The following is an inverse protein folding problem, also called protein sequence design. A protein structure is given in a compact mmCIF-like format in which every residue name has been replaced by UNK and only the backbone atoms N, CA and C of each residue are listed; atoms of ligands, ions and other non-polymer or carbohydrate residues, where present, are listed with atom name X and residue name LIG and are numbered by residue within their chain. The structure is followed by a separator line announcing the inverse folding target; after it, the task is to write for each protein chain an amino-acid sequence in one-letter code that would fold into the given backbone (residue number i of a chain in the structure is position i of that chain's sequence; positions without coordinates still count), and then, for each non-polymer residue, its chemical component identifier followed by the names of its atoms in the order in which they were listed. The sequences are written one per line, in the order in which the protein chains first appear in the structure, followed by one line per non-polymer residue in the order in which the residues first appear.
data_IF_558800753069
#
_entry.id   IF_558800753069
#
_cell.length_a   1.000
_cell.length_b   1.000
_cell.length_c   1.000
_cell.angle_alpha   90.00
_cell.angle_beta   90.00
_cell.angle_gamma   90.00
#
_symmetry.space_group_name_H-M   'P 1'
#
loop_
_entity.id
_entity.type
_entity.pdbx_description
1 polymer ?
#
# COMPACT_ATOMS: atom_id res chain seq x y z
N UNK A 1 -16.96 4.46 1.24
CA UNK A 1 -18.59 3.85 0.54
C UNK A 1 -19.54 3.71 1.67
N UNK A 2 -19.47 3.40 3.07
CA UNK A 2 -20.31 3.36 3.86
C UNK A 2 -21.14 4.97 4.12
N UNK A 3 -19.74 5.61 4.47
CA UNK A 3 -20.30 7.27 4.20
C UNK A 3 -20.89 8.58 2.91
N UNK A 4 -20.92 7.61 1.81
CA UNK A 4 -21.47 7.78 0.80
C UNK A 4 -22.90 7.27 0.71
N UNK A 5 -23.18 6.09 1.02
CA UNK A 5 -24.57 5.25 1.22
C UNK A 5 -25.14 5.70 2.10
N UNK A 6 -24.66 6.46 3.37
CA UNK A 6 -25.77 7.17 4.37
C UNK A 6 -26.28 8.62 3.69
N UNK A 7 -25.40 9.37 2.95
CA UNK A 7 -25.76 10.68 2.18
C UNK A 7 -26.85 10.18 1.09
N UNK A 8 -26.48 8.54 0.49
CA UNK A 8 -27.81 8.43 -0.81
C UNK A 8 -29.01 8.34 0.03
N UNK A 9 -29.13 7.50 0.77
CA UNK A 9 -30.12 6.80 2.06
C UNK A 9 -30.66 7.80 2.02
N UNK A 10 -30.44 9.20 2.89
CA UNK A 10 -31.00 9.98 3.40
C UNK A 10 -31.46 11.19 2.26
N UNK A 11 -30.65 10.89 1.24
CA UNK A 11 -31.14 11.26 -0.15
C UNK A 11 -32.51 11.00 -0.67
N UNK A 12 -32.77 9.61 -0.57
CA UNK A 12 -33.51 8.82 -0.63
C UNK A 12 -34.93 9.00 0.03
N UNK A 13 -34.57 9.12 1.52
CA UNK A 13 -35.78 9.34 2.44
C UNK A 13 -36.59 10.62 1.96
N UNK A 14 -35.41 11.81 1.64
CA UNK A 14 -36.20 13.24 1.49
C UNK A 14 -36.90 13.14 -0.09
N UNK A 15 -36.36 12.04 -1.04
CA UNK A 15 -36.89 12.48 -2.52
C UNK A 15 -38.55 11.40 -2.41
N UNK A 16 -38.30 10.79 -1.51
CA UNK A 16 -39.75 9.66 -1.10
C UNK A 16 -40.75 10.40 -1.18
N UNK A 17 -40.33 11.68 -0.11
CA UNK A 17 -41.39 11.78 0.80
C UNK A 17 -41.39 13.66 -0.44
N UNK A 18 -40.72 13.68 -1.06
CA UNK A 18 -41.12 14.62 -2.51
C UNK A 18 -42.08 14.12 -3.41
N UNK A 19 -41.77 12.74 -3.69
CA UNK A 19 -42.60 11.98 -4.52
C UNK A 19 -44.40 12.33 -4.18
N UNK A 20 -43.98 12.13 -2.86
CA UNK A 20 -45.41 11.63 -1.84
C UNK A 20 -46.51 12.99 -2.32
N UNK A 21 -45.49 14.18 -2.03
CA UNK A 21 -45.83 15.46 -1.82
C UNK A 21 -46.26 15.80 -3.56
N UNK A 22 -45.99 15.71 -4.56
CA UNK A 22 -46.20 15.75 -5.71
C UNK A 22 -47.03 15.08 -6.42
N UNK A 23 -47.61 13.78 -5.89
CA UNK A 23 -48.79 13.00 -5.92
C UNK A 23 -50.10 13.35 -5.80
N UNK A 24 -49.75 14.16 -4.24
CA UNK A 24 -51.31 14.62 -3.58
C UNK A 24 -51.46 15.35 -4.43
N UNK A 25 -50.76 16.77 -4.69
CA UNK A 25 -50.75 18.10 -5.51
C UNK A 25 -51.50 17.14 -6.73
N UNK A 26 -50.57 16.41 -7.42
CA UNK A 26 -51.51 16.12 -8.41
C UNK A 26 -52.78 15.93 -8.36
N UNK A 27 -53.31 14.77 -7.08
CA UNK A 27 -54.51 14.45 -6.90
C UNK A 27 -55.66 15.26 -6.51
N UNK A 28 -55.18 16.53 -6.33
CA UNK A 28 -55.60 18.20 -5.94
C UNK A 28 -56.26 19.21 -6.89
N UNK A 29 -55.25 18.43 -8.16
CA UNK A 29 -55.38 19.09 -9.70
C UNK A 29 -54.41 20.42 -9.25
N UNK A 30 -53.87 20.49 -8.35
CA UNK A 30 -52.93 21.62 -7.91
C UNK A 30 -51.44 21.78 -8.85
N UNK A 31 -51.19 20.86 -9.59
CA UNK A 31 -49.94 20.29 -10.11
C UNK A 31 -49.96 19.33 -11.08
N UNK A 32 -48.85 19.80 -12.04
CA UNK A 32 -48.74 18.97 -13.32
C UNK A 32 -48.12 17.51 -12.87
N UNK A 33 -49.02 16.64 -13.59
CA UNK A 33 -48.39 15.45 -13.89
C UNK A 33 -46.68 15.14 -14.02
N UNK A 34 -46.26 16.20 -15.17
CA UNK A 34 -44.67 16.36 -15.05
C UNK A 34 -44.15 16.17 -13.97
N UNK A 35 -44.14 17.10 -12.67
CA UNK A 35 -43.83 17.28 -11.91
C UNK A 35 -43.76 16.21 -10.78
N UNK A 36 -44.81 15.21 -10.87
CA UNK A 36 -44.53 13.83 -10.78
C UNK A 36 -43.67 12.66 -10.86
N UNK A 37 -43.42 13.17 -12.66
CA UNK A 37 -42.45 12.29 -13.41
C UNK A 37 -40.84 12.81 -12.55
N UNK A 38 -41.05 14.03 -12.71
CA UNK A 38 -39.73 14.80 -12.43
C UNK A 38 -39.15 14.07 -10.75
N UNK A 39 -39.99 13.98 -10.03
CA UNK A 39 -39.63 13.61 -8.89
C UNK A 39 -39.06 12.05 -8.32
N UNK A 40 -39.73 11.24 -9.38
CA UNK A 40 -40.03 9.83 -9.28
C UNK A 40 -38.80 9.69 -10.27
N UNK A 41 -38.33 10.03 -11.18
CA UNK A 41 -36.91 10.42 -12.18
C UNK A 41 -35.65 10.23 -11.19
N UNK A 42 -35.90 11.40 -10.19
CA UNK A 42 -35.10 11.73 -9.36
C UNK A 42 -35.02 10.71 -8.22
N UNK A 43 -35.86 10.25 -7.86
CA UNK A 43 -35.69 9.15 -6.98
C UNK A 43 -34.93 8.02 -7.25
N UNK A 44 -35.74 7.27 -8.69
CA UNK A 44 -34.85 6.01 -9.05
C UNK A 44 -33.67 6.10 -9.52
N UNK A 45 -33.27 7.02 -10.00
CA UNK A 45 -31.53 7.54 -10.46
C UNK A 45 -30.94 7.46 -9.34
N UNK A 46 -31.33 8.15 -7.76
CA UNK A 46 -30.55 8.24 -6.80
C UNK A 46 -30.60 6.59 -5.96
N UNK A 47 -31.59 5.80 -5.86
CA UNK A 47 -31.63 4.65 -5.49
C UNK A 47 -31.06 3.79 -6.53
N UNK A 48 -30.47 3.78 -8.08
CA UNK A 48 -29.91 3.34 -8.89
C UNK A 48 -28.27 3.62 -8.84
N UNK A 49 -27.78 4.91 -8.31
CA UNK A 49 -26.47 4.82 -7.81
C UNK A 49 -26.05 4.03 -5.88
N UNK A 50 -27.07 4.14 -5.25
CA UNK A 50 -27.53 3.41 -3.95
C UNK A 50 -26.80 2.09 -4.33
N UNK A 51 -27.20 1.83 -5.51
CA UNK A 51 -26.81 0.27 -5.70
C UNK A 51 -25.60 0.23 -6.01
N UNK A 52 -24.82 1.00 -7.07
CA UNK A 52 -23.45 1.21 -7.85
C UNK A 52 -22.29 1.03 -6.40
N UNK A 53 -23.48 2.18 -5.36
CA UNK A 53 -22.41 2.13 -3.93
C UNK A 53 -21.95 0.75 -3.15
N UNK A 54 -23.37 0.18 -3.36
CA UNK A 54 -23.37 -1.14 -2.47
C UNK A 54 -22.19 -2.27 -3.25
N UNK A 55 -22.51 -2.08 -4.80
CA UNK A 55 -21.24 -2.96 -5.51
C UNK A 55 -19.88 -2.52 -5.11
N UNK A 56 -19.88 -1.38 -5.28
CA UNK A 56 -18.02 -0.65 -5.52
C UNK A 56 -17.67 -1.30 -3.91
N UNK A 57 -18.70 -1.43 -2.93
CA UNK A 57 -18.13 -1.38 -1.77
C UNK A 57 -17.66 -2.93 -1.24
N UNK A 58 -18.87 -3.63 -1.85
CA UNK A 58 -18.28 -5.65 -1.61
C UNK A 58 -17.26 -5.96 -2.71
N UNK A 59 -17.14 -5.23 -3.75
CA UNK A 59 -15.65 -5.38 -4.35
C UNK A 59 -14.63 -4.70 -3.94
N UNK A 60 -14.33 -3.82 -2.63
CA UNK A 60 -13.57 -3.24 -1.95
C UNK A 60 -13.48 -4.20 -0.46
N UNK A 61 -14.32 -4.81 -0.13
CA UNK A 61 -14.17 -5.76 0.83
C UNK A 61 -13.16 -6.49 0.39
N UNK A 62 -13.81 -7.64 -0.86
CA UNK A 62 -12.91 -8.70 -1.41
C UNK A 62 -11.56 -8.37 -1.32
N UNK A 63 -11.03 -6.94 -1.94
CA UNK A 63 -9.97 -7.28 -2.15
C UNK A 63 -9.27 -7.16 -0.60
N UNK A 64 -10.37 -6.29 0.10
CA UNK A 64 -8.96 -6.08 2.10
C UNK A 64 -9.38 -7.69 2.15
N UNK A 65 -10.22 -8.61 1.75
CA UNK A 65 -10.37 -9.78 2.49
C UNK A 65 -8.76 -10.44 2.02
N UNK A 66 -8.50 -10.07 0.25
CA UNK A 66 -7.32 -11.28 0.16
C UNK A 66 -6.28 -10.70 0.76
N UNK A 67 -6.06 -9.44 1.09
CA UNK A 67 -4.80 -8.26 1.74
C UNK A 67 -4.87 -9.21 3.26
N UNK A 68 -5.96 -9.48 3.71
CA UNK A 68 -5.84 -10.33 5.24
C UNK A 68 -5.88 -11.76 5.03
N UNK A 69 -5.66 -12.22 3.92
CA UNK A 69 -5.46 -14.16 3.76
C UNK A 69 -6.55 -14.78 4.08
N UNK A 70 -7.67 -14.13 3.83
CA UNK A 70 -8.89 -14.76 3.90
C UNK A 70 -10.16 -14.52 2.49
N UNK A 71 -10.35 -15.87 3.10
CA UNK A 71 -11.80 -16.16 1.53
C UNK A 71 -12.88 -15.04 1.65
N UNK A 72 -12.80 -14.42 0.49
CA UNK A 72 -13.26 -12.77 0.39
C UNK A 72 -15.45 -13.46 0.87
N UNK A 73 -15.88 -14.66 0.19
CA UNK A 73 -17.10 -15.31 1.10
C UNK A 73 -17.06 -15.36 2.26
N UNK A 74 -16.55 -15.38 3.20
CA UNK A 74 -16.01 -15.20 4.79
C UNK A 74 -15.83 -14.32 5.02
N UNK A 75 -15.26 -12.94 4.77
CA UNK A 75 -15.01 -11.94 5.24
C UNK A 75 -15.64 -10.83 5.10
N UNK A 76 -16.48 -10.18 6.31
CA UNK A 76 -17.35 -9.23 6.41
C UNK A 76 -16.54 -8.18 7.72
N UNK A 77 -16.91 -6.98 6.88
CA UNK A 77 -16.55 -5.63 7.45
C UNK A 77 -18.29 -5.33 8.13
N UNK A 78 -18.43 -4.87 9.26
CA UNK A 78 -19.73 -4.47 9.23
C UNK A 78 -19.44 -2.59 8.63
N UNK A 79 -20.73 -1.62 8.35
CA UNK A 79 -20.55 -1.02 7.90
C UNK A 79 -20.25 0.25 8.62
N UNK A 80 -19.30 1.07 8.65
CA UNK A 80 -19.48 2.66 9.55
C UNK A 80 -19.64 4.04 8.61
N UNK A 81 -20.63 4.69 9.03
CA UNK A 81 -20.80 5.90 8.57
C UNK A 81 -20.18 6.96 8.69
N UNK A 82 -18.88 6.74 9.60
CA UNK A 82 -17.78 7.95 9.76
C UNK A 82 -16.35 7.11 10.63
N UNK A 83 -15.18 7.03 10.23
CA UNK A 83 -14.05 6.60 10.47
C UNK A 83 -13.75 7.88 11.07
N UNK A 84 -13.55 7.93 12.29
CA UNK A 84 -12.74 8.69 13.32
C UNK A 84 -11.52 8.50 13.27
N UNK A 85 -10.26 9.06 12.31
CA UNK A 85 -9.35 8.97 12.61
C UNK A 85 -8.77 10.29 13.01
N UNK A 86 -7.96 9.73 14.20
CA UNK A 86 -7.09 10.61 15.04
C UNK A 86 -6.65 11.80 14.48
N UNK A 87 -6.98 13.11 14.11
CA UNK A 87 -5.94 13.95 13.47
C UNK A 87 -4.19 13.64 13.47
N UNK A 88 -4.19 12.81 13.08
CA UNK A 88 -2.66 12.38 13.26
C UNK A 88 -1.30 13.83 12.81
N UNK A 89 -1.32 14.80 13.81
CA UNK A 89 0.10 16.52 13.62
C UNK A 89 1.13 15.33 13.32
N UNK A 90 1.76 15.39 12.43
CA UNK A 90 2.86 14.85 12.09
C UNK A 90 3.93 15.85 12.77
N UNK A 91 4.25 15.14 14.08
CA UNK A 91 5.53 15.53 14.94
C UNK A 91 6.32 16.07 13.47
N UNK A 92 6.89 17.23 13.42
CA UNK A 92 7.70 18.10 12.48
C UNK A 92 9.28 17.41 12.91
N UNK A 93 9.75 16.32 12.67
CA UNK A 93 10.86 15.63 13.14
C UNK A 93 11.35 16.26 11.63
N UNK A 94 13.11 16.79 12.57
CA UNK A 94 14.20 16.76 11.85
C UNK A 94 14.17 16.06 10.16
N UNK A 95 14.77 16.67 9.38
CA UNK A 95 14.74 15.59 7.76
C UNK A 95 15.47 14.42 8.28
N UNK A 96 16.26 14.71 9.06
CA UNK A 96 17.92 13.82 9.55
C UNK A 96 16.80 12.23 9.76
N UNK A 97 15.87 12.10 10.59
CA UNK A 97 15.65 11.14 11.58
C UNK A 97 14.40 10.08 10.15
N UNK A 98 14.31 11.10 9.64
CA UNK A 98 13.50 10.26 8.20
C UNK A 98 14.61 9.60 7.45
N UNK A 99 15.64 9.81 6.92
CA UNK A 99 16.50 8.94 6.31
C UNK A 99 17.05 7.84 7.24
N UNK A 100 17.00 7.55 8.83
CA UNK A 100 17.14 6.59 9.58
C UNK A 100 15.50 5.33 9.64
N UNK A 101 14.77 5.94 9.34
CA UNK A 101 13.64 5.10 9.21
C UNK A 101 12.84 4.71 7.93
N UNK A 102 13.45 5.62 7.13
CA UNK A 102 12.81 4.33 5.19
C UNK A 102 13.41 3.49 4.82
N UNK A 103 13.20 2.42 4.78
CA UNK A 103 13.32 1.26 4.37
C UNK A 103 14.19 1.51 3.01
N UNK A 104 13.50 2.64 1.99
CA UNK A 104 14.16 2.40 0.65
C UNK A 104 15.24 2.69 0.90
N UNK A 105 15.25 4.32 1.63
CA UNK A 105 16.85 4.80 2.03
C UNK A 105 17.73 3.98 2.18
N UNK A 106 17.33 2.77 3.39
CA UNK A 106 18.16 1.85 3.87
C UNK A 106 18.83 0.95 3.01
N UNK A 107 17.91 0.35 1.98
CA UNK A 107 18.29 -0.38 0.91
C UNK A 107 19.31 0.51 -0.43
N UNK A 108 19.19 1.38 -0.70
CA UNK A 108 19.63 1.97 -1.74
C UNK A 108 21.16 2.44 -0.87
N UNK A 109 21.10 3.14 0.20
CA UNK A 109 22.68 2.53 1.04
C UNK A 109 23.50 1.60 1.00
N UNK A 110 22.51 0.50 1.24
CA UNK A 110 23.22 -1.04 1.29
C UNK A 110 23.73 -1.41 -0.18
N UNK A 111 23.01 -1.05 -1.40
CA UNK A 111 22.82 -0.90 -2.57
C UNK A 111 24.53 -0.49 -2.86
N UNK A 112 24.23 1.22 -2.40
CA UNK A 112 25.61 1.68 -2.93
C UNK A 112 27.14 1.04 -2.21
N UNK A 113 26.48 0.39 -0.94
CA UNK A 113 28.05 -0.03 0.12
C UNK A 113 28.49 -1.31 -0.79
N UNK A 114 26.96 -1.84 -1.51
CA UNK A 114 27.56 -3.35 -2.00
C UNK A 114 28.16 -2.88 -3.86
N UNK A 115 28.29 -2.15 -4.03
CA UNK A 115 28.70 -1.75 -5.64
C UNK A 115 30.61 -1.10 -4.76
N UNK A 116 30.40 -0.24 -3.99
CA UNK A 116 32.02 -0.23 -3.08
C UNK A 116 32.42 -1.23 -2.99
N UNK A 117 32.10 -2.31 -1.88
CA UNK A 117 32.65 -3.85 -1.98
C UNK A 117 33.25 -4.13 -3.93
N UNK A 118 32.36 -3.95 -4.62
CA UNK A 118 32.56 -4.87 -5.76
C UNK A 118 33.60 -3.91 -6.39
N UNK A 119 34.15 -2.74 -6.35
CA UNK A 119 35.65 -1.92 -6.34
C UNK A 119 36.40 -3.06 -5.92
N UNK A 120 36.97 -3.32 -4.59
CA UNK A 120 37.45 -3.68 -3.68
C UNK A 120 37.78 -5.45 -4.42
N UNK A 121 36.63 -5.80 -5.02
CA UNK A 121 37.42 -7.30 -5.62
C UNK A 121 37.71 -7.20 -7.12
N UNK A 122 37.03 -6.01 -7.78
CA UNK A 122 37.95 -5.97 -8.89
C UNK A 122 39.50 -5.38 -9.13
N UNK A 123 39.64 -4.42 -7.67
CA UNK A 123 40.84 -4.17 -7.39
C UNK A 123 42.01 -5.47 -7.06
N UNK A 124 41.15 -6.30 -6.42
CA UNK A 124 41.79 -7.48 -5.92
C UNK A 124 42.48 -8.67 -7.04
N UNK A 125 41.72 -8.29 -8.31
CA UNK A 125 42.69 -9.11 -9.30
C UNK A 125 43.46 -8.92 -9.81
N UNK A 126 44.03 -7.50 -9.57
CA UNK A 126 45.55 -6.91 -9.75
C UNK A 126 46.16 -7.68 -8.85
N UNK A 127 46.34 -8.49 -7.56
CA UNK A 127 47.14 -9.12 -7.41
C UNK A 127 47.07 -10.50 -7.45
N UNK A 128 48.51 -11.47 -6.80
CA UNK A 128 48.26 -12.79 -6.99
C UNK A 128 47.13 -13.37 -6.71
N UNK A 129 46.72 -14.12 -7.56
CA UNK A 129 45.48 -15.34 -6.45
C UNK A 129 46.30 -16.50 -5.83
N UNK A 130 46.50 -16.86 -4.58
CA UNK A 130 46.92 -17.87 -4.17
C UNK A 130 45.72 -18.99 -4.11
N UNK A 131 46.09 -20.32 -4.48
CA UNK A 131 45.19 -21.74 -4.26
C UNK A 131 45.97 -22.59 -3.70
N UNK A 132 45.22 -23.09 -2.93
CA UNK A 132 45.49 -24.30 -1.79
C UNK A 132 44.73 -25.52 -2.47
N UNK A 133 45.46 -26.74 -3.04
CA UNK A 133 44.65 -28.02 -3.13
C UNK A 133 44.95 -28.63 -2.04
N UNK A 134 44.40 -30.15 -1.98
CA UNK A 134 44.13 -30.81 -0.83
C UNK A 134 43.48 -31.84 -1.50
N UNK A 135 44.27 -33.16 -2.00
CA UNK A 135 43.34 -34.06 -2.47
C UNK A 135 44.08 -35.40 -1.98
N UNK A 136 42.92 -36.56 -1.31
CA UNK A 136 43.26 -37.93 -0.89
C UNK A 136 42.28 -38.81 -1.36
N UNK A 137 42.61 -39.98 -1.18
CA UNK A 137 41.98 -40.76 -1.59
C UNK A 137 42.70 -42.21 -2.01
N UNK A 138 42.31 -43.21 -2.69
CA UNK A 138 42.79 -44.55 -2.86
C UNK A 138 42.79 -45.11 -4.17
N UNK A 139 44.18 -45.33 -4.74
CA UNK A 139 44.48 -45.34 -5.81
C UNK A 139 44.47 -47.31 -6.07
N UNK A 140 43.05 -47.96 -6.31
CA UNK A 140 43.00 -49.29 -6.32
C UNK A 140 42.03 -49.56 -7.19
N UNK A 141 41.67 -50.43 -7.98
CA UNK A 141 40.42 -50.67 -8.95
C UNK A 141 39.60 -51.71 -8.49
N UNK A 142 39.32 -51.67 -6.96
CA UNK A 142 38.24 -52.32 -6.05
C UNK A 142 38.44 -51.69 -5.02
N UNK A 143 36.68 -51.47 -4.36
CA UNK A 143 36.01 -50.92 -3.52
C UNK A 143 36.91 -51.60 -1.93
N UNK A 144 38.53 -51.89 -2.00
CA UNK A 144 38.51 -52.39 -0.72
C UNK A 144 39.00 -51.21 0.18
N UNK A 145 38.18 -50.68 1.66
CA UNK A 145 38.72 -49.72 2.32
C UNK A 145 39.39 -50.14 3.72
N UNK A 146 39.93 -51.50 3.76
CA UNK A 146 40.71 -52.34 4.05
C UNK A 146 42.23 -51.96 4.22
N UNK A 147 42.60 -51.55 2.34
CA UNK A 147 43.96 -51.87 2.41
C UNK A 147 44.44 -50.20 2.70
N UNK A 148 45.10 -49.87 3.78
CA UNK A 148 45.19 -48.16 3.62
C UNK A 148 46.93 -47.93 3.06
N UNK A 149 47.72 -49.27 2.31
CA UNK A 149 48.62 -49.60 1.73
C UNK A 149 48.77 -48.74 0.52
N UNK A 150 47.49 -48.15 -0.22
CA UNK A 150 47.08 -47.76 -1.77
C UNK A 150 46.36 -46.12 -1.08
N UNK A 151 46.68 -45.82 0.07
CA UNK A 151 46.38 -44.28 0.23
C UNK A 151 47.18 -43.07 -0.62
N UNK A 152 46.72 -42.51 -1.24
CA UNK A 152 47.29 -41.44 -2.01
C UNK A 152 47.26 -39.73 -1.24
N UNK A 153 47.90 -38.94 -0.94
CA UNK A 153 48.11 -37.86 -0.62
C UNK A 153 48.72 -36.85 -1.68
N UNK A 154 47.89 -35.90 -1.98
CA UNK A 154 48.31 -34.58 -2.40
C UNK A 154 47.80 -33.22 -1.82
N UNK A 155 48.95 -32.25 -2.15
CA UNK A 155 48.96 -30.99 -1.59
C UNK A 155 49.14 -30.23 -2.43
N UNK A 156 49.37 -29.07 -3.06
CA UNK A 156 49.75 -28.05 -3.94
C UNK A 156 49.52 -26.82 -3.48
N UNK A 157 50.34 -25.74 -3.59
CA UNK A 157 49.55 -24.67 -3.29
C UNK A 157 49.96 -23.51 -5.12
N UNK A 158 49.71 -23.17 -5.52
CA UNK A 158 49.37 -22.23 -6.95
C UNK A 158 49.41 -20.85 -6.50
N UNK A 159 50.39 -19.90 -7.62
CA UNK A 159 50.31 -18.51 -7.08
C UNK A 159 49.94 -18.21 -8.45
N UNK A 160 49.14 -17.63 -9.09
CA UNK A 160 48.93 -17.15 -10.28
C UNK A 160 48.79 -15.36 -10.39
N UNK A 161 49.53 -14.69 -10.80
CA UNK A 161 49.75 -13.17 -11.28
C UNK A 161 49.69 -13.14 -12.82
N UNK A 162 48.41 -12.91 -13.65
CA UNK A 162 48.17 -12.95 -14.96
C UNK A 162 49.02 -11.16 -15.26
N UNK A 163 50.49 -10.77 -15.81
CA UNK A 163 50.82 -9.89 -16.01
C UNK A 163 50.40 -9.40 -17.05
N UNK A 164 49.55 -9.39 -18.39
CA UNK A 164 48.85 -9.30 -19.64
C UNK A 164 47.55 -9.63 -19.81
N UNK A 165 46.33 -9.09 -19.88
CA UNK A 165 45.27 -9.08 -20.08
C UNK A 165 44.73 -7.84 -21.39
N UNK A 166 44.96 -7.83 -22.29
CA UNK A 166 44.74 -6.52 -22.75
C UNK A 166 44.11 -5.32 -22.85
N UNK A 167 44.28 -5.42 -21.48
CA UNK A 167 43.16 -3.98 -20.41
C UNK A 167 41.78 -4.26 -19.56
N UNK A 168 41.40 -5.65 -19.62
CA UNK A 168 40.07 -5.80 -19.89
C UNK A 168 40.27 -6.16 -17.97
N UNK A 169 41.14 -6.15 -17.17
CA UNK A 169 41.15 -5.52 -15.75
C UNK A 169 40.77 -4.09 -15.32
N UNK A 170 41.36 -3.36 -16.47
CA UNK A 170 41.33 -1.82 -15.96
C UNK A 170 39.80 -1.57 -16.41
N UNK A 171 39.23 -2.13 -17.52
CA UNK A 171 38.00 -2.09 -17.85
C UNK A 171 37.04 -2.29 -16.59
N UNK A 172 37.14 -3.46 -16.35
CA UNK A 172 36.43 -4.13 -14.88
C UNK A 172 36.71 -3.10 -14.22
N UNK A 173 37.53 -2.82 -13.70
CA UNK A 173 37.77 -1.89 -12.18
C UNK A 173 37.28 -0.18 -12.73
N UNK A 174 37.16 -0.05 -14.16
CA UNK A 174 36.27 1.32 -14.75
C UNK A 174 34.86 1.32 -14.42
N UNK A 175 34.62 -0.11 -14.76
CA UNK A 175 32.92 -0.48 -14.86
C UNK A 175 32.52 -0.34 -13.36
N UNK A 176 33.49 -0.96 -12.27
CA UNK A 176 32.76 -1.10 -10.98
C UNK A 176 32.90 0.78 -10.11
N UNK A 177 33.66 1.46 -10.69
CA UNK A 177 33.22 3.00 -10.20
C UNK A 177 32.43 3.49 -10.90
N UNK A 178 31.91 3.03 -12.36
CA UNK A 178 30.91 3.84 -12.76
C UNK A 178 29.84 2.90 -12.03
N UNK A 179 29.53 1.57 -11.98
CA UNK A 179 28.33 1.38 -11.26
C UNK A 179 28.14 1.97 -10.08
N UNK A 180 29.60 2.37 -9.20
CA UNK A 180 29.41 2.59 -7.75
C UNK A 180 28.94 4.22 -8.02
N UNK A 181 29.27 4.70 -8.56
CA UNK A 181 28.50 6.28 -9.01
C UNK A 181 26.83 6.10 -9.29
N UNK A 182 26.61 5.56 -10.24
CA UNK A 182 24.86 5.23 -10.52
C UNK A 182 24.90 4.73 -9.03
N UNK A 183 24.73 4.10 -8.33
CA UNK A 183 24.54 3.74 -7.15
C UNK A 183 24.32 4.83 -5.76
N UNK A 184 25.43 5.48 -5.93
CA UNK A 184 25.07 7.20 -5.54
C UNK A 184 24.27 7.73 -6.04
N UNK A 185 24.03 7.94 -7.21
CA UNK A 185 22.98 8.57 -7.76
C UNK A 185 21.83 8.48 -7.65
N UNK A 186 21.42 7.08 -7.51
CA UNK A 186 20.14 6.78 -7.16
C UNK A 186 19.58 6.70 -5.40
N UNK A 187 20.55 6.44 -4.88
CA UNK A 187 20.32 6.75 -3.24
C UNK A 187 20.44 8.19 -3.19
N UNK A 188 20.96 8.94 -3.45
CA UNK A 188 20.48 11.01 -4.15
C UNK A 188 19.32 10.86 -4.52
N UNK A 189 19.07 10.38 -4.65
CA UNK A 189 17.68 10.09 -6.01
C UNK A 189 16.66 9.64 -5.08
N UNK A 190 16.67 8.16 -4.23
CA UNK A 190 15.94 8.15 -3.04
C UNK A 190 15.60 9.05 -1.98
N UNK A 191 16.71 9.94 -1.64
CA UNK A 191 16.27 10.60 -0.61
C UNK A 191 16.05 11.50 -0.75
N UNK A 192 16.28 12.25 -2.34
CA UNK A 192 15.13 13.87 -2.60
C UNK A 192 13.84 13.37 -2.89
N UNK A 193 13.08 12.49 -3.61
CA UNK A 193 12.46 11.57 -3.66
C UNK A 193 11.72 11.61 -2.41
N UNK A 194 12.09 11.04 -1.07
CA UNK A 194 11.58 11.01 -0.13
C UNK A 194 11.23 12.29 0.46
N UNK A 195 12.00 13.22 0.38
CA UNK A 195 11.64 14.84 0.78
C UNK A 195 10.24 15.60 0.11
N UNK A 196 10.95 15.48 -0.96
CA UNK A 196 9.16 15.61 -2.15
C UNK A 196 7.97 14.90 -1.78
N UNK A 197 8.18 13.57 -1.35
CA UNK A 197 6.56 13.15 -1.04
C UNK A 197 6.37 13.67 0.55
N UNK A 198 6.91 14.14 1.64
CA UNK A 198 6.71 14.53 2.70
C UNK A 198 6.41 16.02 2.76
N UNK A 199 7.08 16.73 1.93
CA UNK A 199 6.68 18.06 1.54
C UNK A 199 5.24 18.12 0.86
N UNK A 200 4.86 17.67 0.13
CA UNK A 200 3.92 16.76 -0.80
C UNK A 200 3.04 16.74 0.06
N UNK A 201 3.10 15.46 0.92
CA UNK A 201 2.24 15.03 2.01
C UNK A 201 1.47 16.08 2.90
N UNK A 202 2.44 16.99 3.42
CA UNK A 202 2.14 18.08 4.23
C UNK A 202 1.35 19.35 3.36
N UNK A 203 1.62 19.27 2.45
CA UNK A 203 0.76 20.18 1.71
C UNK A 203 -0.56 19.84 1.96
N UNK A 204 -0.48 18.31 0.86
CA UNK A 204 -1.89 17.69 0.68
C UNK A 204 -2.72 18.11 2.27
N UNK A 205 -2.35 17.58 3.40
CA UNK A 205 -3.16 17.62 4.40
C UNK A 205 -4.10 18.76 5.04
N UNK A 206 -2.63 19.71 4.74
CA UNK A 206 -2.99 21.50 5.30
C UNK A 206 -4.13 21.60 4.11
N UNK A 207 -4.40 21.80 2.89
CA UNK A 207 -5.04 21.90 1.92
C UNK A 207 -6.21 20.98 2.00
N UNK A 208 -6.54 19.96 2.53
CA UNK A 208 -7.50 19.33 2.46
C UNK A 208 -8.76 19.69 3.29
N UNK A 209 -7.41 20.39 4.45
CA UNK A 209 -8.70 21.02 5.85
C UNK A 209 -9.29 21.90 5.69
N UNK A 210 -8.81 23.17 4.70
CA UNK A 210 -9.28 24.15 4.15
C UNK A 210 -10.04 23.98 2.97
N UNK A 211 -10.26 22.73 2.35
CA UNK A 211 -11.51 22.50 1.40
C UNK A 211 -12.12 21.97 2.18
N UNK A 212 -12.16 20.97 3.14
CA UNK A 212 -13.17 20.40 3.68
C UNK A 212 -14.06 20.87 5.03
N UNK A 213 -13.28 22.49 5.24
CA UNK A 213 -14.07 23.32 5.69
C UNK A 213 -15.45 24.78 5.24
N UNK A 214 -14.70 24.26 3.78
CA UNK A 214 -15.47 24.46 3.01
C UNK A 214 -16.60 23.83 2.08
N UNK A 215 -15.99 22.69 1.68
CA UNK A 215 -17.15 21.47 1.80
C UNK A 215 -18.27 21.73 2.79
N UNK A 216 -17.89 22.15 3.65
CA UNK A 216 -18.90 21.62 5.09
C UNK A 216 -19.95 23.35 5.09
N UNK A 217 -19.30 24.16 4.48
CA UNK A 217 -19.91 25.75 4.95
C UNK A 217 -20.54 25.49 3.15
N UNK A 218 -20.91 24.80 2.18
CA UNK A 218 -21.35 24.86 0.79
C UNK A 218 -22.42 23.56 0.64
N UNK A 219 -22.55 22.15 2.01
CA UNK A 219 -23.26 22.11 2.04
C UNK A 219 -24.76 22.12 3.26
N UNK A 220 -24.08 23.36 4.00
CA UNK A 220 -25.08 24.11 4.70
C UNK A 220 -25.96 24.93 3.65
N UNK A 221 -25.01 25.58 3.22
CA UNK A 221 -26.13 26.49 2.11
C UNK A 221 -26.86 25.72 1.05
N UNK A 222 -26.20 24.90 0.44
CA UNK A 222 -27.18 24.02 -0.45
C UNK A 222 -28.83 23.18 0.54
N UNK A 223 -28.20 22.63 1.40
CA UNK A 223 -29.29 21.94 2.13
C UNK A 223 -30.25 23.22 2.65
N UNK A 224 -29.63 24.62 3.21
CA UNK A 224 -30.92 25.44 3.47
C UNK A 224 -31.17 26.16 2.39
N UNK A 225 -30.98 25.80 1.16
CA UNK A 225 -31.36 26.14 -0.45
C UNK A 225 -33.04 24.99 -0.47
N UNK A 226 -32.18 23.57 -0.30
CA UNK A 226 -33.12 22.37 -0.61
C UNK A 226 -34.79 23.01 -0.10
N UNK A 227 -34.31 23.47 1.74
CA UNK A 227 -35.70 23.25 2.62
C UNK A 227 -36.06 24.58 2.41
N UNK A 228 -35.69 25.37 1.34
CA UNK A 228 -36.35 26.49 1.45
C UNK A 228 -37.08 26.87 0.28
N UNK A 229 -37.15 25.73 -0.98
CA UNK A 229 -37.06 25.67 -2.19
C UNK A 229 -38.19 24.61 -1.73
N UNK A 230 -38.60 23.69 -1.22
CA UNK A 230 -39.23 22.56 -1.34
C UNK A 230 -40.57 23.66 -0.46
N UNK A 231 -40.00 24.58 0.76
CA UNK A 231 -41.49 25.58 1.23
C UNK A 231 -41.96 26.27 0.39
N UNK A 232 -41.22 26.75 -0.60
CA UNK A 232 -42.09 27.91 -1.63
C UNK A 232 -42.65 27.15 -2.73
N UNK A 233 -42.38 25.96 -2.98
CA UNK A 233 -43.35 24.85 -3.58
C UNK A 233 -44.23 24.56 -3.40
N UNK A 234 -44.25 24.30 -1.92
CA UNK A 234 -45.38 23.54 -1.18
C UNK A 234 -46.76 24.86 -0.79
N UNK A 235 -45.81 25.72 -0.79
CA UNK A 235 -47.25 27.40 -0.87
C UNK A 235 -47.17 28.09 -1.63
N UNK A 236 -46.72 27.25 -3.08
CA UNK A 236 -47.58 27.22 -4.64
C UNK A 236 -46.42 28.44 -5.14
N UNK A 237 -45.44 28.92 -4.50
CA UNK A 237 -44.71 30.69 -4.87
C UNK A 237 -43.72 30.13 -6.10
N UNK A 238 -43.47 28.68 -6.11
CA UNK A 238 -41.65 27.83 -6.91
C UNK A 238 -43.02 27.14 -7.81
N UNK A 239 -41.78 26.26 -8.59
CA UNK A 239 -41.97 25.34 -9.84
C UNK A 239 -41.34 24.04 -9.29
N UNK A 240 -42.04 23.29 -9.46
CA UNK A 240 -40.80 21.60 -9.04
C UNK A 240 -39.27 21.11 -9.69
N UNK A 241 -39.15 21.48 -10.45
CA UNK A 241 -37.89 21.98 -11.13
C UNK A 241 -36.79 23.01 -10.65
N UNK A 242 -37.76 23.89 -9.49
CA UNK A 242 -36.47 24.46 -8.23
C UNK A 242 -36.37 23.66 -7.33
N UNK A 243 -37.12 23.23 -7.10
CA UNK A 243 -36.77 21.83 -6.15
C UNK A 243 -35.86 20.84 -6.58
N UNK A 244 -36.04 20.01 -7.57
CA UNK A 244 -34.92 18.93 -8.66
C UNK A 244 -33.94 19.92 -8.15
N UNK A 245 -33.61 21.03 -9.14
CA UNK A 245 -32.11 22.06 -9.22
C UNK A 245 -31.74 21.97 -7.56
N UNK A 246 -32.21 22.28 -6.87
CA UNK A 246 -31.52 22.29 -5.31
C UNK A 246 -31.11 21.11 -4.49
N UNK A 247 -32.48 20.15 -4.49
CA UNK A 247 -31.69 18.94 -4.64
C UNK A 247 -30.76 18.10 -5.18
N UNK A 248 -30.31 18.41 -6.25
CA UNK A 248 -29.07 17.95 -7.35
C UNK A 248 -27.86 18.80 -6.52
N UNK A 249 -28.25 19.70 -6.20
CA UNK A 249 -27.11 21.00 -5.84
C UNK A 249 -26.65 20.29 -4.15
N UNK A 250 -27.59 20.03 -3.40
CA UNK A 250 -27.83 19.76 -1.79
C UNK A 250 -26.83 18.43 -2.08
N UNK A 251 -27.30 16.67 -3.16
CA UNK A 251 -26.50 16.03 -3.27
C UNK A 251 -25.42 16.00 -3.39
N UNK A 252 -25.29 16.82 -4.24
CA UNK A 252 -23.64 17.21 -4.80
C UNK A 252 -23.00 17.55 -3.47
N UNK A 253 -22.97 18.46 -3.38
CA UNK A 253 -22.45 19.39 -1.86
C UNK A 253 -21.98 18.43 -1.03
N UNK A 254 -22.98 17.11 -1.17
CA UNK A 254 -22.64 16.18 0.59
C UNK A 254 -21.69 15.48 -0.47
N UNK A 255 -21.77 14.49 -1.03
CA UNK A 255 -21.05 13.87 -1.69
C UNK A 255 -19.62 14.49 -2.25
N UNK A 256 -19.62 15.33 -2.51
CA UNK A 256 -17.82 16.31 -2.73
C UNK A 256 -17.72 16.16 -1.29
N UNK A 257 -18.28 16.31 -0.11
CA UNK A 257 -17.82 16.60 1.44
C UNK A 257 -16.70 15.44 1.53
N UNK A 258 -18.08 13.84 1.30
CA UNK A 258 -17.48 12.72 1.66
C UNK A 258 -16.12 12.57 0.91
N UNK A 259 -16.14 13.18 -0.20
CA UNK A 259 -14.66 12.83 -0.85
C UNK A 259 -13.86 13.49 -0.58
N UNK A 260 -14.11 14.74 -0.12
CA UNK A 260 -13.07 15.48 0.48
C UNK A 260 -12.57 15.17 1.75
N UNK A 261 -13.23 14.40 2.61
CA UNK A 261 -12.86 13.79 4.19
C UNK A 261 -12.63 12.67 3.40
N UNK A 262 -12.51 11.62 2.76
CA UNK A 262 -12.15 10.57 2.21
C UNK A 262 -10.58 11.03 1.92
N UNK A 263 -10.47 11.98 1.11
CA UNK A 263 -8.91 12.32 0.19
C UNK A 263 -8.44 12.92 1.32
N UNK A 264 -8.74 13.53 2.68
CA UNK A 264 -8.30 13.92 3.77
C UNK A 264 -7.95 12.81 4.45
N UNK A 265 -8.04 11.61 4.84
CA UNK A 265 -7.68 10.30 5.22
C UNK A 265 -6.75 9.88 4.94
N UNK A 266 -6.62 9.92 3.58
CA UNK A 266 -5.68 8.85 2.32
C UNK A 266 -4.71 10.08 3.02
N UNK A 267 -4.28 11.29 2.41
CA UNK A 267 -3.38 12.21 2.50
C UNK A 267 -2.54 11.63 3.62
N UNK A 268 -3.47 11.65 4.92
CA UNK A 268 -2.73 11.41 6.41
C UNK A 268 -2.25 10.46 6.46
N UNK A 269 -2.79 8.53 5.92
CA UNK A 269 -1.97 7.91 5.91
C UNK A 269 -0.79 7.52 4.95
N UNK A 270 -1.16 8.37 3.71
CA UNK A 270 0.52 8.56 2.91
C UNK A 270 1.44 9.42 3.44
N UNK A 271 1.47 10.46 4.77
CA UNK A 271 2.17 11.42 4.94
C UNK A 271 2.48 10.09 6.04
N UNK A 272 2.09 9.46 6.41
CA UNK A 272 2.34 8.47 7.48
C UNK A 272 3.64 7.96 7.41
N UNK A 273 3.08 7.15 5.95
CA UNK A 273 3.78 6.59 5.01
C UNK A 273 5.44 6.55 4.97
N UNK A 274 5.14 8.17 4.14
CA UNK A 274 6.30 8.67 3.46
C UNK A 274 7.34 9.20 5.08
N UNK A 275 6.72 9.45 6.26
CA UNK A 275 7.48 9.83 7.24
C UNK A 275 8.04 8.61 7.74
N UNK A 276 7.98 7.49 6.80
CA UNK A 276 8.45 5.98 7.36
C UNK A 276 7.97 4.75 8.10
N UNK A 277 6.60 5.57 8.36
CA UNK A 277 5.74 4.05 8.71
C UNK A 277 5.89 4.82 10.35
N UNK A 278 4.41 3.54 11.38
CA UNK A 278 4.87 3.49 12.54
C UNK A 278 5.54 2.37 13.29
N UNK A 279 6.60 1.72 12.10
CA UNK A 279 7.70 0.83 12.40
C UNK A 279 8.49 1.35 13.62
N UNK A 280 9.50 0.67 14.57
CA UNK A 280 10.49 0.86 15.19
C UNK A 280 11.73 -0.17 14.99
N UNK A 281 12.57 -0.41 14.86
CA UNK A 281 13.97 -1.14 15.04
C UNK A 281 13.70 -2.25 16.15
N UNK A 282 13.16 -2.35 16.94
CA UNK A 282 13.13 -2.48 17.94
C UNK A 282 11.93 -3.59 17.91
N UNK A 283 11.21 -3.35 16.81
CA UNK A 283 9.73 -4.44 15.72
C UNK A 283 10.78 -5.20 14.66
N UNK A 284 12.24 -5.23 14.54
CA UNK A 284 12.67 -5.85 13.61
C UNK A 284 12.94 -6.74 14.36
N UNK A 285 12.65 -8.49 13.56
CA UNK A 285 13.57 -9.64 14.24
C UNK A 285 14.90 -9.53 14.16
N UNK A 286 15.71 -10.22 15.15
CA UNK A 286 17.13 -10.52 15.28
C UNK A 286 17.44 -10.93 14.15
N UNK A 287 19.08 -10.27 13.60
CA UNK A 287 19.23 -11.74 13.00
C UNK A 287 19.85 -12.59 13.16
N UNK A 288 19.82 -13.52 14.07
CA UNK A 288 19.70 -14.54 14.16
C UNK A 288 18.38 -15.29 14.06
N UNK A 289 17.80 -14.85 13.93
CA UNK A 289 16.19 -14.68 13.11
C UNK A 289 16.16 -14.85 11.78
N UNK A 290 16.91 -14.04 10.95
CA UNK A 290 16.80 -13.96 9.66
C UNK A 290 17.66 -14.97 8.91
N UNK A 291 18.48 -14.99 9.55
CA UNK A 291 19.96 -15.99 9.15
C UNK A 291 20.06 -17.52 10.29
N UNK A 292 18.81 -18.13 10.33
CA UNK A 292 18.85 -19.48 10.72
C UNK A 292 19.87 -20.38 10.92
N UNK A 293 21.18 -20.43 9.53
CA UNK A 293 22.04 -21.23 9.07
C UNK A 293 23.36 -20.42 9.81
N UNK A 294 24.09 -20.88 10.45
CA UNK A 294 25.32 -20.49 10.94
C UNK A 294 26.44 -21.26 9.68
N UNK A 295 27.79 -20.59 9.54
CA UNK A 295 28.27 -21.01 8.41
C UNK A 295 28.91 -22.87 8.78
N UNK A 296 28.58 -23.04 9.60
CA UNK A 296 29.23 -24.69 9.81
C UNK A 296 27.54 -25.56 9.94
N UNK A 297 26.69 -25.01 10.06
CA UNK A 297 25.51 -25.59 10.13
C UNK A 297 24.32 -26.63 9.04
N UNK A 298 25.29 -27.75 8.41
CA UNK A 298 24.56 -28.57 7.63
C UNK A 298 23.67 -29.55 7.80
N UNK A 299 23.62 -29.53 8.96
CA UNK A 299 22.80 -30.62 9.91
C UNK A 299 21.24 -29.99 9.63
N UNK A 300 20.08 -29.01 9.30
CA UNK A 300 19.11 -29.16 9.04
C UNK A 300 18.61 -28.01 8.07
N UNK A 301 19.04 -28.73 6.69
CA UNK A 301 17.74 -28.57 5.72
C UNK A 301 17.18 -27.55 5.35
N UNK A 302 15.65 -28.04 6.45
CA UNK A 302 14.51 -27.73 6.85
C UNK A 302 14.55 -25.87 6.55
N UNK A 303 13.31 -25.80 5.92
CA UNK A 303 13.15 -24.02 5.49
C UNK A 303 12.84 -23.58 6.90
N UNK A 304 13.87 -22.47 7.21
CA UNK A 304 13.00 -21.60 8.15
C UNK A 304 11.55 -21.39 8.33
N UNK A 305 10.96 -21.72 9.97
CA UNK A 305 10.19 -21.27 10.06
C UNK A 305 9.50 -20.03 10.06
N UNK A 306 8.53 -19.58 9.33
CA UNK A 306 7.92 -18.31 8.70
C UNK A 306 8.45 -17.71 9.97
N UNK A 307 8.83 -16.63 10.33
CA UNK A 307 8.75 -15.51 11.67
C UNK A 307 7.16 -14.59 11.81
N UNK A 308 6.62 -15.57 12.59
CA UNK A 308 5.15 -14.89 12.94
C UNK A 308 5.29 -13.42 12.54
N UNK A 309 3.52 -12.97 12.74
CA UNK A 309 3.46 -11.93 12.55
C UNK A 309 3.33 -10.94 13.65
N UNK A 310 3.28 -10.08 13.89
CA UNK A 310 3.47 -8.85 14.99
C UNK A 310 3.05 -9.03 16.52
N UNK A 311 1.92 -10.29 16.19
CA UNK A 311 1.20 -10.56 17.52
C UNK A 311 1.76 -11.86 17.66
N UNK A 312 3.03 -12.60 17.52
CA UNK A 312 2.92 -14.38 17.88
C UNK A 312 2.11 -15.27 17.51
N UNK A 313 1.23 -14.72 16.89
CA UNK A 313 -0.35 -15.60 16.54
C UNK A 313 0.16 -16.45 15.14
N UNK A 314 0.31 -18.50 15.41
CA UNK A 314 0.21 -19.05 14.42
C UNK A 314 -0.38 -18.50 13.09
N UNK A 315 0.50 -17.87 11.93
CA UNK A 315 0.20 -18.20 10.59
C UNK A 315 -0.95 -19.49 10.38
N UNK A 316 -1.98 -19.20 9.72
CA UNK A 316 -3.50 -20.01 9.05
C UNK A 316 -2.30 -21.12 8.07
N UNK A 317 -1.02 -21.13 7.91
CA UNK A 317 -0.51 -21.56 6.92
C UNK A 317 0.16 -23.16 7.62
N UNK A 318 -0.10 -23.51 8.45
CA UNK A 318 0.48 -24.89 9.21
C UNK A 318 -0.53 -26.11 8.59
N UNK A 319 -1.54 -25.91 8.04
CA UNK A 319 -2.03 -26.44 7.16
C UNK A 319 -1.06 -27.69 6.96
N UNK A 320 -0.50 -28.72 7.27
CA UNK A 320 -0.38 -29.73 6.22
C UNK A 320 -0.36 -29.62 4.88
N UNK A 321 0.04 -29.63 3.69
CA UNK A 321 -0.31 -29.46 2.32
C UNK A 321 -0.37 -30.81 2.03
N UNK A 322 0.35 -32.15 3.13
CA UNK A 322 0.15 -33.75 2.54
C UNK A 322 -1.53 -34.44 2.82
N UNK A 323 -2.42 -33.54 3.13
CA UNK A 323 -3.47 -34.55 3.48
C UNK A 323 -4.63 -33.81 2.14
N UNK A 324 -3.93 -33.14 0.77
CA UNK A 324 -4.93 -32.92 -0.34
C UNK A 324 -5.45 -34.81 -0.67
N UNK A 325 -6.60 -34.72 -1.35
CA UNK A 325 -6.59 -36.44 -1.77
C UNK A 325 -6.65 -35.78 -2.84
N UNK A 326 -5.63 -36.39 -3.81
CA UNK A 326 -5.56 -36.97 -4.74
C UNK A 326 -6.97 -37.48 -6.05
N UNK A 327 -7.56 -36.54 -6.14
CA UNK A 327 -8.77 -37.19 -7.24
C UNK A 327 -8.83 -36.22 -8.75
#
# INVERSE_FOLDING_TARGET
FDAQDAVYRDSIRYYSLAVHITRLRLAGAISAGLDVSRAETQLASTQARETDIHASRDVMEHALAILVNQAPAAFHIAPRERIDLTDVQPSTGLPSTLLERRPDIASAERAMAQANRAIGVSRAAFYPHVTFNAMTGFMDNGFDLASLSNSMYQFGAQAVLPLFQGGVRRAELQRAWSQYRQAEDRYRGTVLDAFAEVEDGLTNVNRLRTETDQARQAVEAALRTQGMTMALYTGGLTNYLDVVVAQQAALSARITLVQVDTRQHQASVALIAALGGGWSRKDLPAEKAIRPFGPLQYGNLRAPKPVGGVDGSPHAGDTNLSTMPTH
#
